data_IF_920362699420
#
_entry.id   IF_920362699420
#
_cell.length_a   1.000
_cell.length_b   1.000
_cell.length_c   1.000
_cell.angle_alpha   90.00
_cell.angle_beta   90.00
_cell.angle_gamma   90.00
#
_symmetry.space_group_name_H-M   'P 1'
#
loop_
_entity.id
_entity.type
_entity.pdbx_description
1 polymer ?
#
# COMPACT_ATOMS: atom_id res chain seq x y z
N UNK A 1 7.38 17.57 -3.52
CA UNK A 1 6.53 16.32 -3.38
C UNK A 1 7.51 15.15 -3.49
N UNK A 2 8.34 15.19 -4.13
CA UNK A 2 9.38 14.31 -4.30
C UNK A 2 10.19 14.17 -2.72
N UNK A 3 10.73 15.44 -2.36
CA UNK A 3 11.34 15.00 -0.62
C UNK A 3 10.36 14.93 0.40
N UNK A 4 8.89 14.66 0.04
CA UNK A 4 8.05 14.01 1.55
C UNK A 4 8.07 12.79 1.10
N UNK A 5 7.81 11.88 -0.42
CA UNK A 5 7.99 10.61 -0.90
C UNK A 5 8.96 10.09 0.05
N UNK A 6 10.28 10.66 -0.07
CA UNK A 6 11.45 9.65 0.07
C UNK A 6 11.45 10.31 1.83
N UNK A 7 10.92 10.57 2.56
CA UNK A 7 10.83 11.04 3.57
C UNK A 7 9.39 9.37 4.57
N UNK A 8 8.83 9.32 3.71
CA UNK A 8 8.08 8.19 4.02
C UNK A 8 8.71 7.00 3.27
N UNK A 9 9.33 6.40 2.55
CA UNK A 9 10.08 5.55 2.45
C UNK A 9 11.22 5.47 3.13
N UNK A 10 12.11 6.52 3.54
CA UNK A 10 12.43 6.48 4.84
C UNK A 10 12.51 5.62 6.25
N UNK A 11 10.96 6.10 6.48
CA UNK A 11 10.37 5.31 7.82
C UNK A 11 9.65 4.05 7.30
N UNK A 12 10.05 3.09 5.86
CA UNK A 12 9.48 1.75 5.85
C UNK A 12 11.29 1.00 5.85
N UNK A 13 12.09 1.45 5.18
CA UNK A 13 13.21 0.64 4.77
C UNK A 13 14.36 1.38 5.47
N UNK A 14 13.88 0.82 6.73
CA UNK A 14 15.10 0.82 8.04
C UNK A 14 16.16 -0.20 8.31
N UNK A 15 17.15 -0.43 8.09
CA UNK A 15 18.06 -1.39 7.81
C UNK A 15 18.05 -2.12 9.84
N UNK A 16 17.00 -3.21 9.48
CA UNK A 16 17.39 -3.63 11.37
C UNK A 16 17.10 -5.18 11.57
N UNK A 17 18.51 -5.88 11.51
CA UNK A 17 18.91 -6.99 11.18
C UNK A 17 17.99 -8.24 11.87
N UNK A 18 16.59 -7.92 12.35
CA UNK A 18 15.66 -8.99 13.00
C UNK A 18 14.22 -8.42 12.93
N UNK A 19 13.72 -9.34 12.09
CA UNK A 19 12.26 -9.19 12.15
C UNK A 19 11.24 -8.51 12.88
N UNK A 20 11.54 -9.31 14.12
CA UNK A 20 11.07 -8.76 15.46
C UNK A 20 10.68 -7.11 15.49
N UNK A 21 12.36 -6.92 15.59
CA UNK A 21 12.78 -5.45 15.68
C UNK A 21 12.05 -4.27 14.43
N UNK A 22 12.13 -4.86 13.17
CA UNK A 22 11.58 -4.06 12.09
C UNK A 22 9.75 -3.74 12.51
N UNK A 23 9.31 -5.05 12.83
CA UNK A 23 7.63 -4.89 13.17
C UNK A 23 7.20 -4.32 14.23
N UNK A 24 8.05 -3.99 15.15
CA UNK A 24 7.99 -3.09 16.59
C UNK A 24 8.50 -1.78 16.34
N UNK A 25 9.52 -1.43 15.02
CA UNK A 25 9.53 -0.17 14.85
C UNK A 25 8.45 0.33 13.92
N UNK A 26 7.96 -0.48 13.64
CA UNK A 26 6.70 -0.45 12.15
C UNK A 26 5.61 0.54 12.76
N UNK A 27 4.60 -0.26 14.05
CA UNK A 27 4.01 0.26 14.63
C UNK A 27 4.32 1.24 15.44
N UNK A 28 5.77 1.96 15.94
CA UNK A 28 6.16 2.66 16.21
C UNK A 28 6.23 3.82 15.51
N UNK A 29 6.65 3.65 14.36
CA UNK A 29 6.68 4.86 13.17
C UNK A 29 4.88 5.07 12.01
N UNK A 30 4.18 4.27 12.51
CA UNK A 30 3.11 3.82 11.78
C UNK A 30 2.17 5.26 11.83
N UNK A 31 2.10 6.00 13.38
CA UNK A 31 1.33 7.81 13.45
C UNK A 31 1.89 8.78 12.48
N UNK A 32 3.57 8.94 12.91
CA UNK A 32 3.64 9.82 11.59
C UNK A 32 3.80 9.49 9.98
N UNK A 33 4.19 8.37 9.51
CA UNK A 33 3.56 7.82 8.53
C UNK A 33 2.21 8.03 7.97
N UNK A 34 1.26 7.23 8.68
CA UNK A 34 0.00 8.22 7.93
C UNK A 34 -0.57 9.32 8.60
N UNK A 35 0.75 10.39 8.98
CA UNK A 35 -0.22 11.60 8.64
C UNK A 35 0.39 12.37 7.55
N UNK A 36 1.82 12.08 7.18
CA UNK A 36 1.91 12.01 5.98
C UNK A 36 1.32 11.94 4.82
N UNK A 37 0.38 10.58 4.89
CA UNK A 37 0.44 10.03 3.77
C UNK A 37 -1.55 10.75 3.64
N UNK A 38 -1.98 11.22 5.22
CA UNK A 38 -3.12 12.08 4.95
C UNK A 38 -3.15 13.16 4.71
N UNK A 39 -2.15 13.82 4.92
CA UNK A 39 -1.43 15.39 3.99
C UNK A 39 -1.30 15.07 2.64
N UNK A 40 -0.85 13.98 2.20
CA UNK A 40 -0.78 14.11 0.45
C UNK A 40 -2.26 13.78 0.13
N UNK A 41 -2.77 12.83 0.87
CA UNK A 41 -4.11 12.97 0.05
C UNK A 41 -4.76 14.53 -0.04
N UNK A 42 -5.15 15.02 1.15
CA UNK A 42 -5.69 16.35 1.32
C UNK A 42 -5.49 16.94 0.19
N UNK A 43 -4.08 16.94 -0.10
CA UNK A 43 -3.21 17.95 -0.86
C UNK A 43 -3.66 18.03 -2.61
N UNK A 44 -3.19 16.38 -2.83
CA UNK A 44 -4.15 15.99 -3.82
C UNK A 44 -5.16 16.08 -4.37
N UNK A 45 -6.45 15.95 -3.17
CA UNK A 45 -7.77 16.16 -3.84
C UNK A 45 -7.94 17.95 -3.61
N UNK A 46 -7.44 18.68 -2.97
CA UNK A 46 -7.79 19.91 -3.36
C UNK A 46 -7.23 20.29 -4.74
N UNK A 47 -6.33 20.10 -5.24
CA UNK A 47 -5.62 19.80 -6.15
C UNK A 47 -6.84 19.96 -7.49
N UNK A 48 -7.02 18.19 -7.37
CA UNK A 48 -8.35 17.46 -8.06
C UNK A 48 -9.69 19.10 -8.10
N UNK A 49 -10.27 19.29 -7.03
CA UNK A 49 -11.37 19.81 -6.72
C UNK A 49 -11.39 21.25 -7.49
N UNK A 50 -9.70 22.15 -7.69
CA UNK A 50 -10.07 23.20 -8.42
C UNK A 50 -9.61 23.25 -10.01
N UNK A 51 -9.20 21.97 -10.45
CA UNK A 51 -9.32 21.55 -11.45
C UNK A 51 -10.66 21.03 -12.24
N UNK A 52 -11.26 20.58 -11.45
CA UNK A 52 -12.58 20.52 -11.59
C UNK A 52 -13.33 22.12 -12.00
N UNK A 53 -13.11 22.56 -10.80
CA UNK A 53 -13.79 24.09 -10.83
C UNK A 53 -13.22 24.78 -12.55
N UNK A 54 -12.03 25.22 -12.15
CA UNK A 54 -11.67 25.68 -13.65
C UNK A 54 -12.11 25.48 -14.86
N UNK A 55 -12.54 23.59 -14.89
CA UNK A 55 -13.06 23.19 -16.15
C UNK A 55 -13.96 23.25 -16.32
N UNK A 56 -14.98 23.13 -15.12
CA UNK A 56 -16.39 23.56 -15.04
C UNK A 56 -16.79 25.13 -15.57
N UNK A 57 -15.65 26.05 -14.98
CA UNK A 57 -16.43 27.34 -15.52
C UNK A 57 -16.05 28.07 -16.76
N UNK A 58 -15.22 27.18 -17.55
CA UNK A 58 -14.55 27.27 -18.67
C UNK A 58 -15.63 26.63 -19.62
N UNK A 59 -15.97 25.73 -19.63
CA UNK A 59 -17.05 25.10 -20.08
C UNK A 59 -18.64 26.04 -19.79
N UNK A 60 -18.65 26.42 -18.49
CA UNK A 60 -19.81 27.50 -19.08
C UNK A 60 -19.75 28.94 -19.01
N UNK A 61 -18.76 29.27 -18.94
CA UNK A 61 -18.59 30.41 -20.13
C UNK A 61 -18.29 30.31 -21.97
N UNK A 62 -18.34 28.91 -22.22
CA UNK A 62 -18.69 28.34 -23.56
C UNK A 62 -19.78 28.39 -23.79
N UNK A 63 -20.51 27.78 -22.98
CA UNK A 63 -22.13 27.94 -22.95
C UNK A 63 -22.90 29.47 -23.09
N UNK A 64 -22.15 29.99 -21.97
CA UNK A 64 -22.87 31.49 -21.84
C UNK A 64 -22.59 32.15 -23.46
N UNK A 65 -21.13 31.75 -23.92
CA UNK A 65 -21.16 32.64 -24.95
C UNK A 65 -21.85 32.10 -26.23
N UNK A 66 -21.87 30.21 -26.30
CA UNK A 66 -22.86 29.90 -27.30
C UNK A 66 -24.51 30.86 -27.27
N UNK A 67 -24.64 30.85 -26.28
CA UNK A 67 -26.02 31.26 -25.96
C UNK A 67 -25.98 32.67 -26.23
N UNK A 68 -25.59 33.91 -25.52
CA UNK A 68 -25.63 35.12 -25.88
C UNK A 68 -24.98 35.42 -27.21
N UNK A 69 -24.32 34.79 -28.17
CA UNK A 69 -23.80 35.16 -29.90
C UNK A 69 -24.10 33.60 -30.29
N UNK A 70 -25.84 33.47 -30.79
CA UNK A 70 -26.09 32.44 -31.32
C UNK A 70 -25.66 31.96 -32.67
N UNK A 71 -24.99 32.55 -33.46
CA UNK A 71 -24.94 32.94 -34.86
C UNK A 71 -23.62 32.53 -34.96
N UNK A 72 -22.59 32.00 -33.98
CA UNK A 72 -21.15 32.05 -34.24
C UNK A 72 -20.41 30.40 -34.26
N UNK A 73 -21.10 29.90 -35.34
CA UNK A 73 -20.46 28.63 -35.80
C UNK A 73 -19.30 28.12 -35.07
N UNK A 74 -19.56 26.85 -33.79
CA UNK A 74 -18.32 26.25 -34.13
C UNK A 74 -17.24 25.65 -35.22
N UNK A 75 -16.30 26.06 -35.03
CA UNK A 75 -14.80 26.03 -36.09
C UNK A 75 -14.39 24.07 -35.55
N UNK A 76 -15.08 23.76 -36.42
CA UNK A 76 -14.78 22.13 -36.12
C UNK A 76 -14.11 21.78 -37.80
N UNK A 77 -12.85 22.09 -36.99
CA UNK A 77 -11.93 21.38 -37.86
C UNK A 77 -12.10 20.42 -38.74
N UNK A 78 -12.18 20.11 -40.09
CA UNK A 78 -12.07 18.93 -41.35
C UNK A 78 -12.17 19.52 -42.69
N UNK A 79 -10.85 19.38 -43.32
CA UNK A 79 -11.09 19.19 -44.47
C UNK A 79 -11.62 19.19 -45.72
N UNK A 80 -10.92 20.40 -46.72
CA UNK A 80 -11.05 19.95 -47.92
C UNK A 80 -11.88 21.09 -48.95
N UNK A 81 -11.00 21.93 -49.85
CA UNK A 81 -11.56 22.77 -51.38
C UNK A 81 -12.44 22.01 -51.76
N UNK A 82 -13.19 22.65 -52.72
CA UNK A 82 -12.79 24.34 -53.50
C UNK A 82 -14.22 24.81 -53.95
N UNK A 83 -14.27 26.34 -54.52
CA UNK A 83 -15.69 27.29 -54.94
C UNK A 83 -16.09 27.97 -54.71
N UNK A 84 -16.89 28.96 -54.80
CA UNK A 84 -15.61 29.64 -56.04
C UNK A 84 -16.77 31.45 -56.05
N UNK A 85 -15.83 32.27 -56.60
CA UNK A 85 -16.87 33.68 -56.80
C UNK A 85 -17.13 34.51 -55.64
N UNK A 86 -16.64 36.00 -55.30
CA UNK A 86 -16.81 37.15 -56.30
C UNK A 86 -16.12 38.46 -56.20
N UNK A 87 -15.40 39.07 -57.09
CA UNK A 87 -14.87 39.87 -57.18
C UNK A 87 -14.74 41.33 -56.50
N UNK A 88 -13.77 41.50 -55.26
CA UNK A 88 -13.69 43.02 -55.40
C UNK A 88 -12.23 43.07 -54.66
N UNK A 89 -11.48 43.60 -55.67
CA UNK A 89 -10.14 44.01 -55.45
C UNK A 89 -9.93 45.60 -54.61
N UNK A 90 -9.15 45.89 -54.18
CA UNK A 90 -7.73 45.74 -53.21
C UNK A 90 -7.42 46.53 -52.06
N UNK A 91 -7.28 46.05 -50.77
CA UNK A 91 -5.94 46.87 -50.21
C UNK A 91 -5.09 46.33 -49.69
N UNK A 92 -3.86 46.18 -49.49
CA UNK A 92 -2.46 45.63 -49.61
C UNK A 92 -2.61 45.25 -47.71
N UNK A 93 -3.16 43.97 -47.61
CA UNK A 93 -2.65 43.80 -46.10
C UNK A 93 -1.72 42.46 -46.28
N UNK A 94 -0.72 42.64 -46.86
CA UNK A 94 0.43 42.06 -47.05
C UNK A 94 0.95 41.57 -45.35
N UNK A 95 0.94 40.03 -44.96
CA UNK A 95 1.94 39.78 -43.81
C UNK A 95 2.02 39.47 -42.22
N UNK A 96 0.67 39.03 -41.66
CA UNK A 96 0.84 38.41 -40.35
C UNK A 96 -0.33 37.05 -40.25
N UNK A 97 -0.80 36.45 -41.80
CA UNK A 97 -1.31 35.09 -42.12
C UNK A 97 0.02 34.20 -42.03
N UNK A 98 1.04 34.51 -42.35
CA UNK A 98 2.25 33.58 -42.41
C UNK A 98 2.74 32.88 -40.90
N UNK A 99 2.93 34.72 -39.62
CA UNK A 99 2.88 34.43 -38.68
C UNK A 99 2.18 33.74 -37.92
N UNK A 100 0.85 33.74 -37.74
CA UNK A 100 -0.21 33.25 -37.37
C UNK A 100 0.02 31.35 -37.40
N UNK A 101 -0.06 31.22 -38.72
CA UNK A 101 0.22 29.31 -39.27
C UNK A 101 1.38 28.96 -38.61
N UNK A 102 2.53 29.41 -38.53
CA UNK A 102 3.77 29.15 -38.10
C UNK A 102 3.97 29.08 -36.79
N UNK A 103 2.95 30.19 -35.49
CA UNK A 103 2.56 29.66 -33.96
C UNK A 103 1.99 29.10 -33.95
N UNK A 104 0.85 28.51 -34.83
CA UNK A 104 -0.17 27.54 -34.68
C UNK A 104 0.47 25.99 -34.90
N UNK A 105 1.69 25.54 -35.43
CA UNK A 105 2.43 24.32 -36.03
C UNK A 105 3.53 24.79 -34.74
N UNK A 106 4.10 25.01 -33.96
CA UNK A 106 4.78 25.60 -33.19
C UNK A 106 4.03 24.73 -31.88
N UNK A 107 2.74 25.37 -31.65
CA UNK A 107 2.02 25.03 -30.96
C UNK A 107 2.12 23.28 -30.76
N UNK A 108 1.22 23.10 -31.91
CA UNK A 108 1.42 21.77 -32.43
C UNK A 108 2.56 20.58 -31.95
N UNK A 109 3.61 21.14 -32.53
CA UNK A 109 4.78 20.37 -32.44
C UNK A 109 5.05 20.25 -30.75
N UNK A 110 4.57 21.26 -30.21
CA UNK A 110 4.61 21.42 -28.46
C UNK A 110 3.91 20.27 -27.92
N UNK A 111 2.44 20.37 -28.36
CA UNK A 111 1.60 19.63 -27.72
C UNK A 111 2.17 17.76 -28.29
N UNK A 112 2.27 17.90 -29.73
CA UNK A 112 2.73 16.87 -30.01
C UNK A 112 3.77 16.08 -29.10
N UNK A 113 5.00 16.41 -29.20
CA UNK A 113 6.10 16.22 -28.07
C UNK A 113 5.59 15.83 -26.33
N UNK A 114 5.07 16.89 -26.02
CA UNK A 114 4.37 16.59 -24.37
C UNK A 114 3.29 15.33 -24.18
N UNK A 115 2.66 14.87 -24.91
CA UNK A 115 2.06 13.73 -25.93
C UNK A 115 2.72 12.61 -25.74
N UNK A 116 3.52 12.70 -26.39
CA UNK A 116 4.79 11.92 -26.69
C UNK A 116 5.24 11.14 -25.41
N UNK A 117 5.72 12.20 -24.84
CA UNK A 117 6.16 12.07 -23.30
C UNK A 117 5.54 11.31 -22.61
N UNK A 118 4.48 11.92 -22.50
CA UNK A 118 3.35 11.34 -21.60
C UNK A 118 3.05 10.09 -21.62
N UNK A 119 3.12 9.54 -22.44
CA UNK A 119 2.59 8.56 -23.32
C UNK A 119 4.25 7.24 -23.19
N UNK A 120 5.02 7.94 -23.15
CA UNK A 120 6.26 7.21 -22.15
C UNK A 120 6.59 6.84 -20.80
N UNK A 121 5.87 8.12 -20.02
CA UNK A 121 5.52 7.74 -18.63
C UNK A 121 4.53 6.78 -18.43
N UNK A 122 3.65 6.91 -19.00
CA UNK A 122 2.46 5.66 -18.92
C UNK A 122 2.39 4.36 -18.86
N UNK A 123 3.50 4.01 -20.62
CA UNK A 123 4.20 2.73 -20.50
C UNK A 123 5.58 2.62 -19.36
N UNK A 124 6.09 2.83 -19.39
CA UNK A 124 6.80 2.89 -18.03
C UNK A 124 6.40 2.57 -16.81
N UNK A 125 4.93 3.70 -16.22
CA UNK A 125 4.50 3.05 -15.05
C UNK A 125 3.80 1.68 -15.44
N UNK A 126 3.70 1.42 -16.21
CA UNK A 126 2.88 0.34 -16.37
C UNK A 126 3.20 -0.78 -16.33
N UNK A 127 4.81 -1.37 -17.14
CA UNK A 127 5.63 -2.24 -16.46
C UNK A 127 6.40 -1.63 -14.88
N UNK A 128 6.28 -0.89 -13.98
CA UNK A 128 6.63 -0.83 -13.15
C UNK A 128 5.78 -1.63 -12.38
N UNK A 129 4.47 -1.41 -12.39
CA UNK A 129 3.33 -1.59 -11.88
C UNK A 129 2.92 -2.92 -12.20
N UNK A 130 3.22 -3.60 -13.47
CA UNK A 130 3.23 -5.84 -13.61
C UNK A 130 4.69 -6.14 -12.37
N UNK A 131 6.04 -5.72 -12.59
CA UNK A 131 6.85 -5.92 -11.79
C UNK A 131 6.18 -5.85 -10.38
N UNK A 132 5.98 -4.86 -9.55
CA UNK A 132 5.59 -4.91 -8.46
C UNK A 132 4.13 -5.45 -7.77
N UNK A 133 3.64 -5.70 -8.66
CA UNK A 133 2.02 -6.56 -8.39
C UNK A 133 2.79 -8.29 -8.74
N UNK A 134 3.41 -8.33 -9.31
CA UNK A 134 4.59 -9.61 -9.40
C UNK A 134 5.25 -10.36 -8.61
N UNK A 135 6.06 -8.82 -7.50
CA UNK A 135 7.15 -9.22 -6.57
C UNK A 135 5.91 -9.37 -5.40
N UNK A 136 4.62 -8.13 -4.95
CA UNK A 136 3.62 -8.12 -4.12
C UNK A 136 3.06 -9.90 -3.91
N UNK A 137 2.41 -10.61 -4.70
CA UNK A 137 1.82 -11.67 -5.21
C UNK A 137 2.71 -12.73 -4.55
N UNK A 138 4.15 -12.74 -4.81
CA UNK A 138 5.22 -13.52 -4.06
C UNK A 138 5.41 -13.62 -2.86
N UNK A 139 5.34 -12.22 -2.01
CA UNK A 139 5.13 -11.64 -0.81
C UNK A 139 4.11 -12.18 0.04
N UNK A 140 2.53 -11.99 -0.54
CA UNK A 140 1.67 -12.82 -0.07
C UNK A 140 1.66 -14.24 -0.09
N UNK A 141 2.23 -15.03 -1.33
CA UNK A 141 2.16 -16.15 -0.85
C UNK A 141 3.50 -16.97 0.37
N UNK A 142 4.34 -16.01 0.48
CA UNK A 142 4.95 -16.54 2.02
C UNK A 142 4.37 -16.06 2.71
N UNK A 143 4.12 -15.16 2.67
CA UNK A 143 3.14 -14.84 4.12
C UNK A 143 1.72 -16.13 4.51
N UNK A 144 1.11 -16.16 3.71
CA UNK A 144 0.23 -17.10 3.69
C UNK A 144 1.19 -19.01 4.32
N UNK A 145 2.24 -19.05 3.49
CA UNK A 145 2.92 -19.87 4.59
C UNK A 145 3.55 -19.84 5.62
N UNK A 146 4.08 -18.59 6.17
CA UNK A 146 4.28 -18.32 7.59
C UNK A 146 3.26 -18.10 8.19
N UNK A 147 2.07 -17.98 8.12
CA UNK A 147 0.99 -17.92 9.03
C UNK A 147 0.17 -19.35 8.93
N UNK A 148 0.42 -20.13 8.13
CA UNK A 148 -0.33 -21.84 8.51
C UNK A 148 0.79 -22.92 9.04
N UNK A 149 2.52 -22.17 9.22
CA UNK A 149 3.06 -22.87 9.88
C UNK A 149 2.89 -22.69 11.26
N UNK A 150 2.70 -21.15 11.56
CA UNK A 150 2.84 -20.69 12.61
C UNK A 150 1.53 -21.25 13.11
N UNK A 151 0.30 -21.22 12.53
CA UNK A 151 -0.62 -22.14 13.09
C UNK A 151 -0.19 -23.72 13.78
N UNK A 152 0.27 -24.01 12.98
CA UNK A 152 1.10 -25.55 12.99
C UNK A 152 1.72 -25.51 14.19
N UNK A 153 2.19 -24.74 14.97
CA UNK A 153 3.23 -24.55 15.80
C UNK A 153 2.53 -24.33 17.02
N UNK A 154 1.54 -23.84 16.66
CA UNK A 154 0.63 -23.38 18.13
C UNK A 154 0.06 -24.63 18.81
N UNK A 155 -0.45 -25.60 17.37
CA UNK A 155 -1.33 -26.92 17.84
C UNK A 155 -0.52 -27.74 18.55
N UNK A 156 0.90 -27.57 17.99
CA UNK A 156 2.29 -28.71 18.72
C UNK A 156 2.23 -27.61 19.97
N UNK A 157 2.53 -26.73 20.39
CA UNK A 157 2.56 -25.99 22.01
C UNK A 157 1.68 -26.52 22.50
N UNK A 158 0.01 -26.83 22.21
CA UNK A 158 -0.91 -26.93 22.49
C UNK A 158 -1.15 -28.42 22.75
N UNK A 159 -0.60 -29.10 22.25
CA UNK A 159 -0.32 -30.83 22.24
C UNK A 159 0.90 -31.09 23.74
N UNK A 160 2.16 -30.09 23.49
CA UNK A 160 3.01 -30.77 24.38
C UNK A 160 2.94 -29.87 26.08
N UNK A 161 1.67 -28.79 25.47
CA UNK A 161 1.61 -28.69 26.87
C UNK A 161 0.50 -29.65 27.38
N UNK A 162 -0.30 -29.91 26.89
CA UNK A 162 -1.38 -30.94 27.28
C UNK A 162 -0.70 -32.42 27.70
N UNK A 163 0.47 -32.50 26.71
CA UNK A 163 1.11 -34.03 27.48
C UNK A 163 2.14 -33.47 29.26
N UNK A 164 2.30 -32.37 29.12
CA UNK A 164 3.29 -32.10 30.45
C UNK A 164 2.59 -32.29 31.63
N UNK A 165 0.68 -31.38 31.45
CA UNK A 165 -0.21 -31.40 32.59
C UNK A 165 -0.31 -32.96 32.56
N UNK A 166 -0.24 -33.79 31.53
CA UNK A 166 -0.42 -35.04 32.26
C UNK A 166 0.46 -36.07 33.05
N UNK A 167 1.91 -35.61 32.53
CA UNK A 167 2.77 -36.06 33.17
C UNK A 167 3.03 -35.50 34.67
N UNK A 168 2.95 -34.71 34.95
CA UNK A 168 3.08 -33.38 35.71
C UNK A 168 1.81 -33.72 37.37
N UNK A 169 0.85 -34.40 36.49
CA UNK A 169 -0.71 -35.28 37.53
C UNK A 169 -0.10 -36.95 37.65
N UNK A 170 0.44 -37.78 36.88
CA UNK A 170 1.35 -38.68 37.21
C UNK A 170 2.40 -38.91 38.21
N UNK A 171 3.36 -37.66 38.49
CA UNK A 171 4.07 -37.42 38.95
C UNK A 171 3.91 -36.89 40.42
N UNK A 172 2.41 -36.61 40.74
CA UNK A 172 2.15 -36.26 41.71
C UNK A 172 1.67 -37.32 42.45
N UNK A 173 0.68 -37.96 41.43
CA UNK A 173 0.34 -39.98 41.91
C UNK A 173 1.34 -40.60 42.57
N UNK A 174 2.27 -40.45 42.38
CA UNK A 174 3.67 -41.19 41.93
C UNK A 174 4.25 -40.57 43.52
N UNK A 175 4.31 -39.55 43.76
CA UNK A 175 5.01 -38.84 44.63
C UNK A 175 4.39 -39.01 46.11
N UNK A 176 2.61 -38.93 46.14
CA UNK A 176 1.87 -39.52 46.72
C UNK A 176 2.12 -41.33 47.48
N UNK A 177 2.15 -42.06 46.58
CA UNK A 177 2.36 -43.51 46.43
C UNK A 177 3.42 -43.76 47.43
N UNK A 178 4.93 -43.31 47.29
CA UNK A 178 5.85 -43.16 47.83
C UNK A 178 5.54 -42.65 49.36
N UNK A 179 4.94 -41.14 49.58
CA UNK A 179 5.14 -40.44 51.06
C UNK A 179 4.18 -41.90 51.92
N UNK A 180 3.01 -42.26 51.54
CA UNK A 180 2.35 -43.49 52.20
C UNK A 180 3.64 -44.33 52.41
N UNK A 181 4.30 -45.22 51.59
CA UNK A 181 5.27 -46.08 51.74
C UNK A 181 5.95 -45.84 52.62
N UNK A 182 6.62 -44.56 52.85
CA UNK A 182 7.80 -43.87 53.89
C UNK A 182 6.95 -43.95 55.04
N UNK A 183 5.78 -43.69 54.97
CA UNK A 183 5.12 -44.05 56.57
C UNK A 183 4.80 -45.33 56.87
N UNK A 184 4.03 -46.14 56.44
CA UNK A 184 4.57 -47.79 56.41
C UNK A 184 5.74 -47.75 57.09
N UNK A 185 6.45 -47.60 56.39
CA UNK A 185 8.07 -48.27 56.65
C UNK A 185 8.54 -47.90 58.03
N UNK A 186 8.11 -46.54 58.25
CA UNK A 186 8.62 -45.86 59.90
C UNK A 186 8.03 -46.57 60.65
N UNK A 187 6.37 -46.76 60.27
CA UNK A 187 5.27 -47.55 61.34
C UNK A 187 6.16 -48.94 61.39
N UNK A 188 6.53 -49.64 60.55
CA UNK A 188 7.01 -51.24 60.63
C UNK A 188 8.12 -50.97 61.73
N UNK A 189 9.21 -50.07 61.09
CA UNK A 189 10.57 -50.01 61.92
C UNK A 189 10.33 -49.93 63.51
N UNK A 190 9.55 -49.22 63.87
CA UNK A 190 9.04 -48.72 65.45
C UNK A 190 8.43 -50.06 66.03
N UNK A 191 7.81 -50.51 65.16
CA UNK A 191 7.07 -51.97 65.81
C UNK A 191 8.17 -53.07 65.79
N UNK A 192 9.19 -53.11 64.95
CA UNK A 192 10.16 -54.20 65.09
C UNK A 192 10.89 -53.44 66.43
N UNK A 193 11.60 -52.26 66.43
CA UNK A 193 12.32 -51.50 67.54
C UNK A 193 11.28 -51.72 68.91
N UNK A 194 10.13 -51.64 68.83
CA UNK A 194 9.96 -52.15 70.71
C UNK A 194 9.50 -53.85 70.80
N UNK A 195 9.44 -54.70 69.13
CA UNK A 195 9.57 -56.11 69.72
C UNK A 195 11.06 -56.33 70.22
N UNK A 196 12.54 -55.64 69.97
CA UNK A 196 13.16 -56.37 70.27
C UNK A 196 13.73 -55.66 71.61
N UNK A 197 13.34 -54.43 72.25
CA UNK A 197 13.10 -54.02 73.25
C UNK A 197 12.45 -55.13 74.44
N UNK A 198 11.57 -55.67 74.05
CA UNK A 198 10.78 -56.86 74.90
C UNK A 198 12.00 -58.04 74.82
N UNK A 199 12.56 -58.60 73.69
CA UNK A 199 13.54 -59.72 74.05
C UNK A 199 15.10 -59.28 74.14
N UNK A 200 15.45 -58.34 75.51
CA UNK A 200 16.31 -57.87 75.72
C UNK A 200 15.99 -58.04 77.26
#
# INVERSE_FOLDING_TARGET
>A
MDAKVKAMIKLIDEDTDSFARRAEMYYKKWPKLMKLVKEFYRAYRALAERYDHTTGELRQADRTMAEVFPNQVPYVLFGNSPSGSSAHECEPHTSEMPHRYKHCLEKISKLESELSCAQEEIRCLNSVVLIETSKLKSVEEKCVMVETSNQSLWLEVENLVTKIAKKDQQLFEKHEELEDEQLRFVQVEAILQTLQNFHS
#
